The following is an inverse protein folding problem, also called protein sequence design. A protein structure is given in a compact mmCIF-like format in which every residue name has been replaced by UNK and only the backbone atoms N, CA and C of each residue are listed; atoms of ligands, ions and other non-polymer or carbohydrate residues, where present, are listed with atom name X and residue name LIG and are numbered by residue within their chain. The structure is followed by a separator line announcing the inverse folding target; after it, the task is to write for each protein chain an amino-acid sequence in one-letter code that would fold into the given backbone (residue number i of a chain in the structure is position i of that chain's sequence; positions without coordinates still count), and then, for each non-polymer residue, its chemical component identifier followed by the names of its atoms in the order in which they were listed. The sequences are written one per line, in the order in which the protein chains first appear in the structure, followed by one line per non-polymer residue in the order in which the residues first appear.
data_IF_771582598478
#
_entry.id   IF_771582598478
#
_cell.length_a   1.000
_cell.length_b   1.000
_cell.length_c   1.000
_cell.angle_alpha   90.00
_cell.angle_beta   90.00
_cell.angle_gamma   90.00
#
_symmetry.space_group_name_H-M   'P 1'
#
loop_
_entity.id
_entity.type
_entity.pdbx_description
1 polymer ?
#
# COMPACT_ATOMS: atom_id res chain seq x y z
N UNK A 1 -7.28 -25.27 14.04
CA UNK A 1 -6.97 -24.17 13.23
C UNK A 1 -7.98 -22.97 13.79
N UNK A 2 -7.90 -22.16 14.60
CA UNK A 2 -8.84 -20.80 14.58
C UNK A 2 -8.74 -20.10 13.84
N UNK A 3 -9.94 -19.60 13.29
CA UNK A 3 -10.71 -19.13 12.30
C UNK A 3 -10.54 -17.87 12.37
N UNK A 4 -9.19 -16.83 11.94
CA UNK A 4 -9.56 -15.78 12.33
C UNK A 4 -10.57 -14.90 11.23
N UNK A 5 -11.67 -14.04 11.99
CA UNK A 5 -12.54 -13.16 11.22
C UNK A 5 -11.78 -12.30 10.26
N UNK A 6 -11.52 -12.36 9.00
CA UNK A 6 -11.00 -11.12 8.40
C UNK A 6 -12.16 -10.26 7.93
N UNK A 7 -11.90 -9.09 8.20
CA UNK A 7 -12.19 -8.02 8.15
C UNK A 7 -12.23 -7.48 6.63
N UNK A 8 -13.20 -7.56 5.78
CA UNK A 8 -13.43 -7.66 4.31
C UNK A 8 -14.22 -5.98 4.11
N UNK A 9 -13.39 -5.02 3.19
CA UNK A 9 -14.06 -3.70 2.87
C UNK A 9 -14.39 -3.27 1.13
N UNK A 10 -15.26 -3.26 1.43
CA UNK A 10 -15.48 -3.29 -0.56
C UNK A 10 -15.85 -1.29 -0.55
N UNK A 11 -15.41 -0.77 -1.69
CA UNK A 11 -15.86 1.00 -2.23
C UNK A 11 -15.76 0.83 -3.09
N UNK A 12 -16.75 1.61 -3.59
CA UNK A 12 -17.07 1.63 -5.38
C UNK A 12 -16.14 3.17 -5.74
N UNK A 13 -15.48 3.51 -5.77
CA UNK A 13 -14.41 4.44 -6.59
C UNK A 13 -14.56 5.15 -8.38
N UNK A 14 -15.58 6.00 -8.72
CA UNK A 14 -15.50 6.46 -10.15
C UNK A 14 -14.20 7.24 -10.76
N UNK A 15 -13.20 5.88 -10.96
CA UNK A 15 -11.76 6.03 -11.68
C UNK A 15 -11.79 4.85 -12.35
N UNK A 16 -11.05 4.65 -13.72
CA UNK A 16 -10.00 3.63 -14.32
C UNK A 16 -9.47 3.01 -12.97
N UNK A 17 -9.25 1.42 -12.99
CA UNK A 17 -8.48 0.98 -12.12
C UNK A 17 -7.16 1.15 -12.31
N UNK A 18 -6.06 1.51 -13.36
CA UNK A 18 -5.11 2.18 -13.24
C UNK A 18 -4.79 3.05 -12.56
N UNK A 19 -5.41 4.08 -12.50
CA UNK A 19 -5.71 5.27 -11.81
C UNK A 19 -5.64 5.21 -10.05
N UNK A 20 -6.55 4.25 -10.37
CA UNK A 20 -6.84 3.74 -8.64
C UNK A 20 -5.29 2.84 -7.89
N UNK A 21 -4.64 2.01 -8.57
CA UNK A 21 -3.48 1.32 -8.47
C UNK A 21 -2.37 2.45 -8.38
N UNK A 22 -2.10 3.27 -9.61
CA UNK A 22 -1.16 4.56 -9.72
C UNK A 22 -1.34 5.29 -8.61
N UNK A 23 -2.15 5.77 -7.64
CA UNK A 23 -3.13 6.16 -6.41
C UNK A 23 -2.24 5.30 -5.46
N UNK A 24 -2.59 4.44 -4.96
CA UNK A 24 -2.31 3.35 -3.96
C UNK A 24 -0.76 3.07 -4.05
N UNK A 25 0.22 2.71 -5.30
CA UNK A 25 1.34 2.31 -5.38
C UNK A 25 2.17 3.42 -5.36
N UNK A 26 1.84 4.79 -5.57
CA UNK A 26 3.18 5.97 -5.63
C UNK A 26 3.93 6.03 -4.58
N UNK A 27 5.25 5.72 -4.84
CA UNK A 27 6.58 5.78 -4.15
C UNK A 27 7.02 7.43 -4.11
N UNK A 28 7.60 7.67 -2.96
CA UNK A 28 8.37 9.11 -2.86
C UNK A 28 7.26 10.20 -2.61
N UNK A 29 6.46 9.91 -2.77
CA UNK A 29 5.51 11.21 -2.70
C UNK A 29 4.07 10.59 -1.77
N UNK A 30 3.22 11.65 -1.01
CA UNK A 30 2.76 12.09 0.12
C UNK A 30 1.70 11.03 0.02
N UNK A 31 0.86 10.60 0.47
CA UNK A 31 -0.42 9.74 0.48
C UNK A 31 -1.18 10.30 1.50
N UNK A 32 -2.31 11.35 0.85
CA UNK A 32 -2.94 11.40 1.95
C UNK A 32 -4.31 10.92 2.70
N UNK A 33 -4.68 9.69 1.83
CA UNK A 33 -5.19 9.04 2.19
C UNK A 33 -4.71 7.88 3.18
N UNK A 34 -3.37 7.52 3.76
CA UNK A 34 -2.57 7.09 4.47
C UNK A 34 -2.06 8.10 5.49
N UNK A 35 -2.96 8.62 6.31
CA UNK A 35 -2.17 9.08 7.34
C UNK A 35 -1.05 10.61 6.90
N UNK A 36 -1.11 10.75 5.49
CA UNK A 36 -0.10 11.93 5.25
C UNK A 36 1.00 11.76 5.22
N UNK A 37 1.09 9.90 4.62
CA UNK A 37 2.47 9.07 4.86
C UNK A 37 3.59 9.29 3.45
N UNK A 38 4.32 8.66 3.33
CA UNK A 38 4.85 8.89 2.08
C UNK A 38 5.78 7.13 2.00
N UNK A 39 5.45 6.19 0.82
CA UNK A 39 5.84 4.84 0.73
C UNK A 39 6.85 4.96 0.25
N UNK A 40 8.03 4.03 0.89
CA UNK A 40 9.50 3.62 0.85
C UNK A 40 9.30 2.19 0.40
N UNK A 41 9.81 1.91 -0.36
CA UNK A 41 10.26 0.16 -0.65
C UNK A 41 11.20 0.09 -1.65
N UNK A 42 12.04 -1.09 -1.50
CA UNK A 42 12.62 -2.19 -2.47
C UNK A 42 12.48 -2.04 -3.46
N UNK A 43 10.92 -1.86 -3.85
CA UNK A 43 10.17 -2.39 -5.38
C UNK A 43 8.71 -2.90 -5.26
N UNK A 44 8.13 -2.42 -6.13
CA UNK A 44 6.80 -2.79 -6.11
C UNK A 44 6.92 -4.38 -6.50
N UNK A 45 7.60 -5.03 -6.03
CA UNK A 45 7.55 -7.00 -6.43
C UNK A 45 7.89 -8.04 -4.87
N UNK A 46 6.85 -8.93 -5.33
CA UNK A 46 7.39 -10.12 -4.14
C UNK A 46 8.90 -10.24 -3.14
N UNK A 47 8.68 -9.94 -2.29
CA UNK A 47 10.05 -10.00 -1.55
C UNK A 47 10.43 -9.08 -0.94
N UNK A 48 10.07 -7.67 -1.65
CA UNK A 48 10.71 -6.37 -1.25
C UNK A 48 9.90 -6.12 -0.30
N UNK A 49 10.77 -5.05 0.59
CA UNK A 49 10.45 -4.55 1.96
C UNK A 49 9.42 -2.96 1.67
N UNK A 50 8.34 -3.19 2.69
CA UNK A 50 7.62 -1.80 2.64
C UNK A 50 7.38 -1.07 3.88
N UNK A 51 7.66 0.03 3.78
CA UNK A 51 7.44 1.66 5.31
C UNK A 51 6.37 2.35 4.35
N UNK A 52 5.50 2.52 5.52
CA UNK A 52 4.58 4.04 5.55
C UNK A 52 5.87 4.71 6.30
N UNK A 53 6.02 6.05 5.99
CA UNK A 53 6.97 7.11 6.90
C UNK A 53 6.21 8.35 7.21
N UNK A 54 6.64 9.27 7.70
CA UNK A 54 6.28 10.38 7.62
C UNK A 54 7.06 11.01 7.00
N UNK A 55 6.72 12.50 6.58
CA UNK A 55 7.09 12.61 5.18
C UNK A 55 8.98 13.48 5.64
N UNK A 56 8.79 13.70 6.84
CA UNK A 56 10.35 14.06 7.28
C UNK A 56 11.28 12.64 8.04
N UNK A 57 10.09 11.56 7.89
CA UNK A 57 11.43 10.58 8.11
C UNK A 57 11.21 9.93 9.62
N UNK A 58 10.64 11.17 10.43
CA UNK A 58 10.66 11.06 11.78
C UNK A 58 10.06 9.69 12.35
N UNK A 59 8.86 9.22 12.10
CA UNK A 59 7.86 8.51 12.15
C UNK A 59 7.94 6.78 11.10
N UNK A 60 7.61 5.98 11.20
CA UNK A 60 7.39 4.63 10.67
C UNK A 60 6.13 4.36 11.41
N UNK A 61 4.94 4.27 10.49
CA UNK A 61 3.84 3.42 11.14
C UNK A 61 3.66 2.39 10.64
N UNK A 62 4.48 1.60 9.39
CA UNK A 62 4.22 0.40 9.17
C UNK A 62 4.99 -0.45 8.42
N UNK A 63 5.39 -1.08 8.71
CA UNK A 63 6.81 -1.81 8.01
C UNK A 63 6.23 -3.39 7.85
N UNK A 64 6.36 -3.77 6.44
CA UNK A 64 5.74 -5.17 5.89
C UNK A 64 6.84 -5.47 4.65
N UNK A 65 6.23 -6.60 4.13
CA UNK A 65 6.88 -7.12 2.81
C UNK A 65 5.58 -7.79 2.11
N UNK A 66 6.19 -7.45 0.78
CA UNK A 66 5.05 -7.58 -0.17
C UNK A 66 5.14 -8.72 -0.53
N UNK A 67 4.08 -9.83 -0.46
CA UNK A 67 3.85 -11.06 -0.64
C UNK A 67 3.72 -11.58 -2.45
N UNK A 68 2.64 -10.35 -2.69
CA UNK A 68 2.66 -10.56 -4.16
C UNK A 68 1.95 -8.90 -4.87
N UNK A 69 2.46 -8.86 -5.61
CA UNK A 69 2.37 -7.67 -6.84
C UNK A 69 2.07 -8.30 -8.13
N UNK A 70 0.74 -7.80 -8.30
CA UNK A 70 0.33 -7.85 -10.28
C UNK A 70 -0.55 -6.93 -10.49
N UNK A 71 0.35 -5.99 -10.90
CA UNK A 71 -0.87 -4.66 -11.49
C UNK A 71 -1.71 -5.05 -12.43
N UNK A 72 -2.61 -4.18 -12.10
CA UNK A 72 -3.48 -3.12 -11.42
C UNK A 72 -4.07 -4.05 -10.56
N UNK A 73 -4.54 -5.60 -10.16
CA UNK A 73 -5.14 -6.08 -9.67
C UNK A 73 -5.29 -6.74 -8.33
N UNK A 74 -3.73 -6.81 -8.27
CA UNK A 74 -3.60 -7.22 -6.87
C UNK A 74 -2.21 -7.31 -6.35
N UNK A 75 -2.49 -6.63 -4.47
CA UNK A 75 -1.34 -6.41 -4.13
C UNK A 75 -1.77 -7.16 -2.43
N UNK A 76 -0.53 -7.56 -1.88
CA UNK A 76 -0.62 -8.36 -0.78
C UNK A 76 0.56 -7.97 -0.18
#
# INVERSE_FOLDING_TARGET
MTQTKQLVHRVIIKATIQQVWDALTKEGEVLPFFFGSVMHTTGLKPGAQLRMRTPNGKYTGVVGEILECNPPYRFI
#
